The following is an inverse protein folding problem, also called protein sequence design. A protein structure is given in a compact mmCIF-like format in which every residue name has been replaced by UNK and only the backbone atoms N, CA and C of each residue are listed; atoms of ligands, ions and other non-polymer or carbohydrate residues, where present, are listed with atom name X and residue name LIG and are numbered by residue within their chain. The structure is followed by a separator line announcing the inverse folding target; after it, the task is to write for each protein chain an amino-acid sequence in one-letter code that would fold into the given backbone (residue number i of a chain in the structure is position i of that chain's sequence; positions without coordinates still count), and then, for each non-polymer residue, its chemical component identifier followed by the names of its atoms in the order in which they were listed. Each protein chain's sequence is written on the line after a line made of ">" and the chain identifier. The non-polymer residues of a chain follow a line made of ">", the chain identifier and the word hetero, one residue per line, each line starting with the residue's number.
data_IF_295055816487
#
_entry.id   IF_295055816487
#
_cell.length_a   1.000
_cell.length_b   1.000
_cell.length_c   1.000
_cell.angle_alpha   90.00
_cell.angle_beta   90.00
_cell.angle_gamma   90.00
#
_symmetry.space_group_name_H-M   'P 1'
#
loop_
_entity.id
_entity.type
_entity.pdbx_description
1 polymer ?
#
# COMPACT_ATOMS: atom_id res chain seq x y z
N UNK A 1 10.11 12.29 -21.54
CA UNK A 1 10.35 11.30 -21.63
C UNK A 1 11.01 10.59 -20.67
N UNK A 2 9.72 9.52 -19.46
CA UNK A 2 10.05 8.73 -18.32
C UNK A 2 11.11 7.72 -18.66
N UNK A 3 12.48 7.50 -18.78
CA UNK A 3 13.06 6.55 -18.59
C UNK A 3 13.55 5.84 -17.64
N UNK A 4 13.27 4.54 -17.35
CA UNK A 4 14.03 3.94 -16.23
C UNK A 4 14.65 3.03 -16.10
N UNK A 5 15.98 2.79 -16.06
CA UNK A 5 17.48 2.01 -15.79
C UNK A 5 17.19 0.33 -15.51
N UNK A 6 16.83 -0.48 -15.96
CA UNK A 6 16.28 -1.67 -15.80
C UNK A 6 17.58 -2.65 -16.40
N UNK A 7 18.47 -3.54 -15.53
CA UNK A 7 19.58 -4.18 -15.92
C UNK A 7 20.41 -4.15 -16.93
N UNK A 8 20.81 -2.41 -16.84
CA UNK A 8 21.15 -1.65 -18.03
C UNK A 8 20.74 -1.35 -19.42
N UNK A 9 19.40 -1.46 -19.28
CA UNK A 9 18.76 -1.52 -20.31
C UNK A 9 17.85 0.05 -20.13
N UNK A 10 17.81 0.85 -20.92
CA UNK A 10 16.95 2.06 -20.42
C UNK A 10 15.21 1.79 -21.12
N UNK A 11 14.40 1.30 -20.12
CA UNK A 11 13.45 1.37 -20.40
C UNK A 11 12.01 2.35 -20.62
N UNK A 12 11.77 2.75 -21.82
CA UNK A 12 10.61 3.46 -21.55
C UNK A 12 8.86 3.31 -21.16
N UNK A 13 8.80 4.08 -20.29
CA UNK A 13 8.00 4.10 -19.28
C UNK A 13 6.83 3.89 -19.71
N UNK A 14 6.69 4.17 -21.08
CA UNK A 14 5.36 4.97 -21.48
C UNK A 14 4.90 3.28 -22.53
N UNK A 15 5.79 2.64 -22.92
CA UNK A 15 6.17 1.39 -23.99
C UNK A 15 5.64 0.79 -22.73
N UNK A 16 6.06 0.31 -21.73
CA UNK A 16 5.74 -0.65 -20.44
C UNK A 16 4.34 -0.02 -20.07
N UNK A 17 3.90 1.22 -19.80
CA UNK A 17 2.57 1.17 -19.28
C UNK A 17 1.30 0.91 -20.13
N UNK A 18 2.08 0.86 -21.08
CA UNK A 18 0.91 0.47 -23.07
C UNK A 18 0.89 -1.10 -23.00
N UNK A 19 1.66 -1.97 -22.69
CA UNK A 19 1.94 -3.29 -22.44
C UNK A 19 1.15 -3.66 -21.48
N UNK A 20 1.40 -3.37 -20.17
CA UNK A 20 0.55 -3.82 -19.08
C UNK A 20 -0.51 -3.74 -19.14
N UNK A 21 -0.81 -2.34 -19.74
CA UNK A 21 -2.74 -1.98 -19.58
C UNK A 21 -3.08 -3.27 -21.13
N UNK A 22 -2.64 -3.00 -22.04
CA UNK A 22 -2.88 -4.03 -23.40
C UNK A 22 -2.58 -5.22 -22.81
N UNK A 23 -2.20 -5.78 -22.49
CA UNK A 23 -1.50 -7.46 -22.56
C UNK A 23 -1.87 -7.59 -21.07
N UNK A 24 -1.36 -7.14 -19.88
CA UNK A 24 -1.46 -8.01 -18.84
C UNK A 24 -2.56 -8.18 -17.58
N UNK A 25 -3.26 -6.61 -17.69
CA UNK A 25 -4.27 -6.02 -16.39
C UNK A 25 -5.24 -5.10 -17.03
N UNK A 26 -6.55 -6.04 -17.11
CA UNK A 26 -7.54 -5.51 -17.02
C UNK A 26 -8.16 -5.30 -15.44
N UNK A 27 -7.61 -5.81 -14.88
CA UNK A 27 -7.91 -5.18 -13.19
C UNK A 27 -7.39 -4.42 -11.97
N UNK A 28 -7.23 -4.39 -10.87
CA UNK A 28 -6.86 -3.20 -9.80
C UNK A 28 -5.08 -4.06 -10.25
N UNK A 29 -4.83 -2.84 -9.11
CA UNK A 29 -3.44 -3.64 -8.73
C UNK A 29 -3.41 -2.78 -7.07
N UNK A 30 -3.54 -3.71 -6.47
CA UNK A 30 -3.55 -3.73 -4.78
C UNK A 30 -2.04 -3.21 -4.33
N UNK A 31 -1.22 -2.58 -3.92
CA UNK A 31 -0.39 -1.72 -3.59
C UNK A 31 -0.52 -2.50 -2.06
N UNK A 32 0.08 -3.53 -1.22
CA UNK A 32 0.28 -3.39 0.23
C UNK A 32 1.41 -3.47 0.54
N UNK A 33 1.80 -3.61 1.88
CA UNK A 33 3.33 -3.50 2.94
C UNK A 33 3.46 -2.47 3.86
N UNK A 34 4.15 -2.33 4.75
CA UNK A 34 4.47 -2.06 5.73
C UNK A 34 3.95 0.13 5.60
N UNK A 35 3.83 0.18 6.57
CA UNK A 35 3.83 2.01 6.73
C UNK A 35 4.97 2.61 6.43
N UNK A 36 4.79 3.82 5.82
CA UNK A 36 6.16 4.29 5.66
C UNK A 36 6.87 3.75 4.29
N UNK A 37 6.39 2.56 3.72
CA UNK A 37 7.45 2.55 2.29
C UNK A 37 6.58 3.01 1.04
N UNK A 38 5.86 3.97 1.03
CA UNK A 38 5.61 4.46 0.31
C UNK A 38 4.37 4.75 -0.77
N UNK A 39 3.23 3.58 -0.49
CA UNK A 39 2.79 2.95 -0.89
C UNK A 39 1.25 4.09 -1.81
N UNK A 40 0.76 4.92 -1.25
CA UNK A 40 -0.01 6.18 -1.66
C UNK A 40 1.13 7.05 -2.95
N UNK A 41 2.08 7.39 -2.55
CA UNK A 41 3.20 8.03 -3.24
C UNK A 41 3.23 7.10 -4.53
N UNK A 42 3.75 6.23 -4.29
CA UNK A 42 3.86 5.02 -5.87
C UNK A 42 3.03 5.14 -6.03
N UNK A 43 1.60 4.18 -5.73
CA UNK A 43 0.26 4.25 -6.37
C UNK A 43 -0.11 5.27 -6.99
N UNK A 44 0.18 6.90 -6.40
CA UNK A 44 -0.49 7.93 -7.24
C UNK A 44 0.41 7.99 -8.48
N UNK A 45 1.43 7.76 -8.53
CA UNK A 45 2.58 8.12 -10.05
C UNK A 45 2.49 6.60 -10.87
N UNK A 46 2.33 5.36 -10.02
CA UNK A 46 1.73 4.49 -11.12
C UNK A 46 0.21 4.76 -11.66
N UNK A 47 -0.60 5.16 -10.83
CA UNK A 47 -2.07 5.39 -11.72
C UNK A 47 -1.69 6.41 -12.50
N UNK A 48 -1.16 7.04 -12.55
CA UNK A 48 -0.64 8.50 -13.55
C UNK A 48 -0.46 8.18 -15.04
N UNK A 49 0.98 6.90 -14.34
CA UNK A 49 1.49 6.37 -15.86
C UNK A 49 0.61 5.75 -16.49
N UNK A 50 -0.01 4.67 -15.74
CA UNK A 50 -0.75 3.87 -16.57
C UNK A 50 -2.57 4.55 -16.79
N UNK A 51 -2.79 5.77 -16.64
CA UNK A 51 -3.65 6.57 -17.02
C UNK A 51 -4.83 6.16 -16.48
N UNK A 52 -4.61 5.66 -15.35
CA UNK A 52 -5.90 4.79 -14.40
C UNK A 52 -5.92 5.48 -13.00
N UNK A 53 -7.32 5.69 -12.01
CA UNK A 53 -7.70 6.10 -10.73
C UNK A 53 -6.78 5.66 -10.43
N UNK A 54 -6.92 6.45 -9.21
CA UNK A 54 -5.99 6.31 -7.64
C UNK A 54 -7.13 6.00 -6.48
N UNK A 55 -7.12 4.42 -5.75
CA UNK A 55 -7.86 4.84 -4.48
C UNK A 55 -7.10 4.27 -3.50
N UNK A 56 -7.32 5.03 -2.36
CA UNK A 56 -6.47 5.03 -1.03
C UNK A 56 -7.84 4.71 -0.35
N UNK A 57 -7.38 3.29 0.27
CA UNK A 57 -8.43 2.94 1.56
C UNK A 57 -8.38 3.61 2.13
N UNK A 58 -6.94 4.06 2.85
CA UNK A 58 -7.61 4.54 4.82
C UNK A 58 -7.50 6.21 4.43
N UNK A 59 -7.55 6.91 3.24
CA UNK A 59 -8.30 8.26 2.38
C UNK A 59 -9.56 7.96 2.47
N UNK A 60 -10.28 6.90 1.69
CA UNK A 60 -11.98 6.46 1.71
C UNK A 60 -12.54 6.39 3.16
N UNK A 61 -12.19 5.70 3.72
CA UNK A 61 -12.20 5.35 5.40
C UNK A 61 -12.48 6.86 5.94
N UNK A 62 -11.43 7.96 6.03
CA UNK A 62 -11.62 8.99 6.42
C UNK A 62 -12.92 9.59 6.25
N UNK A 63 -12.70 9.70 4.63
CA UNK A 63 -13.91 10.61 4.01
C UNK A 63 -15.28 10.07 4.41
N UNK A 64 -15.77 8.47 4.17
CA UNK A 64 -16.44 8.11 4.48
C UNK A 64 -17.78 8.29 6.48
N UNK A 65 -16.52 8.21 7.01
CA UNK A 65 -16.64 8.64 8.40
C UNK A 65 -16.61 10.00 8.92
N UNK A 66 -15.92 10.87 8.14
CA UNK A 66 -15.71 12.06 8.73
C UNK A 66 -14.93 12.31 9.44
N UNK A 67 -13.87 11.06 9.81
CA UNK A 67 -13.46 10.79 10.82
C UNK A 67 -11.35 10.70 10.55
N UNK A 68 -10.45 11.31 11.65
CA UNK A 68 -9.27 10.74 11.53
C UNK A 68 -8.93 9.10 11.51
N UNK A 69 -8.63 8.72 11.06
CA UNK A 69 -8.52 7.03 11.23
C UNK A 69 -7.96 6.52 12.75
N UNK A 70 -6.75 7.78 13.24
CA UNK A 70 -6.48 8.07 14.70
C UNK A 70 -7.70 8.03 15.55
N UNK A 71 -8.41 8.99 15.14
CA UNK A 71 -10.14 9.12 15.93
C UNK A 71 -10.65 8.06 16.24
N UNK A 72 -10.86 7.23 15.14
CA UNK A 72 -11.73 5.98 14.86
C UNK A 72 -10.96 4.77 16.15
N UNK A 73 -9.63 4.76 16.08
CA UNK A 73 -8.81 3.97 16.96
C UNK A 73 -9.04 4.58 18.00
N UNK A 74 -9.62 5.83 19.02
CA UNK A 74 -9.65 6.31 19.90
C UNK A 74 -11.29 5.72 20.41
N UNK A 75 -11.71 6.08 19.65
CA UNK A 75 -13.08 5.98 19.78
C UNK A 75 -13.78 4.74 20.01
N UNK A 76 -13.46 3.98 18.82
CA UNK A 76 -14.13 2.45 18.66
C UNK A 76 -13.01 1.68 18.99
N UNK A 77 -12.00 1.60 19.34
CA UNK A 77 -10.54 1.00 19.23
C UNK A 77 -10.25 -0.18 17.66
N UNK A 78 -9.09 -0.70 17.53
CA UNK A 78 -8.43 -1.64 16.81
C UNK A 78 -9.73 -2.67 15.88
N UNK A 79 -10.46 -3.12 16.91
CA UNK A 79 -11.36 -4.34 16.06
C UNK A 79 -12.45 -3.63 15.37
N UNK A 80 -13.05 -2.72 15.84
CA UNK A 80 -14.02 -1.73 14.58
C UNK A 80 -13.66 -1.20 13.85
N UNK A 81 -12.14 -0.47 13.75
CA UNK A 81 -11.54 -0.14 12.26
C UNK A 81 -11.49 -1.25 11.64
N UNK A 82 -10.92 -2.52 12.11
CA UNK A 82 -10.42 -3.56 10.95
C UNK A 82 -12.13 -3.85 10.39
N UNK A 83 -12.92 -4.28 11.19
CA UNK A 83 -14.13 -4.06 10.75
C UNK A 83 -14.58 -3.23 9.39
N UNK A 84 -14.54 -1.87 9.28
CA UNK A 84 -14.85 -0.66 8.99
C UNK A 84 -13.70 -1.02 7.71
N UNK A 85 -12.71 -1.07 8.11
CA UNK A 85 -11.72 -1.40 6.90
C UNK A 85 -12.12 -2.64 5.72
N UNK A 86 -12.18 -3.81 6.41
CA UNK A 86 -13.01 -4.81 5.70
C UNK A 86 -14.02 -4.57 4.73
N UNK A 87 -14.99 -4.03 5.08
CA UNK A 87 -16.50 -3.37 4.48
C UNK A 87 -16.44 -2.75 3.36
N UNK A 88 -14.97 -1.60 3.40
CA UNK A 88 -14.72 -0.70 2.19
C UNK A 88 -13.98 -1.72 1.58
N UNK A 89 -12.92 -2.10 1.77
CA UNK A 89 -12.68 -3.73 0.79
C UNK A 89 -13.21 -4.33 0.03
N UNK A 90 -14.46 -5.19 0.65
CA UNK A 90 -15.44 -5.39 0.01
C UNK A 90 -16.61 -4.37 -0.84
N UNK A 91 -16.46 -3.98 -0.65
CA UNK A 91 -16.66 -2.86 -1.51
C UNK A 91 -16.28 -2.27 -3.06
N UNK A 92 -14.89 -2.47 -2.71
CA UNK A 92 -14.33 -2.53 -4.30
C UNK A 92 -14.63 -2.90 -5.50
N UNK A 93 -14.65 -2.15 -6.37
CA UNK A 93 -15.42 -2.90 -7.33
C UNK A 93 -14.69 -3.53 -8.73
N UNK A 94 -14.95 -4.83 -8.14
CA UNK A 94 -14.10 -5.79 -8.97
C UNK A 94 -13.69 -5.73 -10.52
N UNK A 95 -14.24 -4.70 -11.49
CA UNK A 95 -14.53 -5.00 -12.43
C UNK A 95 -13.53 -3.25 -13.14
N UNK A 96 -13.27 -3.06 -12.17
CA UNK A 96 -12.02 -1.25 -12.18
C UNK A 96 -10.68 -2.01 -12.38
N UNK A 97 -10.29 -0.96 -12.66
CA UNK A 97 -8.27 -1.06 -13.40
C UNK A 97 -7.59 -0.36 -12.25
N UNK A 98 -8.38 0.27 -11.50
CA UNK A 98 -7.81 1.09 -10.52
C UNK A 98 -6.22 0.45 -9.76
N UNK A 99 -5.16 1.64 -9.51
CA UNK A 99 -4.60 1.33 -8.54
C UNK A 99 -5.10 1.54 -7.26
N UNK A 100 -4.50 0.57 -5.92
CA UNK A 100 -5.89 0.93 -4.92
C UNK A 100 -3.87 0.57 -4.03
N UNK A 101 -4.21 1.65 -3.02
CA UNK A 101 -3.13 1.61 -1.57
C UNK A 101 -3.98 0.90 -0.52
N UNK A 102 -3.72 -0.49 -0.43
CA UNK A 102 -3.80 -0.80 1.42
C UNK A 102 -3.64 -0.08 2.67
N UNK A 103 -4.34 -0.10 3.38
CA UNK A 103 -3.75 -0.12 4.85
C UNK A 103 -2.62 -0.80 5.11
N UNK A 104 -1.62 -0.37 6.40
CA UNK A 104 -0.30 -0.77 6.35
C UNK A 104 -0.95 -2.47 6.84
N UNK A 105 -2.16 -2.49 7.75
CA UNK A 105 -2.21 -3.85 8.50
C UNK A 105 -3.29 -4.23 7.28
N UNK A 106 -4.18 -3.78 6.44
CA UNK A 106 -5.14 -4.73 5.99
C UNK A 106 -5.00 -5.93 5.12
N UNK A 107 -3.83 -6.10 5.21
CA UNK A 107 -3.11 -7.73 4.43
C UNK A 107 -2.49 -8.33 5.12
N UNK A 108 -2.78 -8.31 6.44
CA UNK A 108 -2.51 -9.29 7.83
C UNK A 108 -3.55 -10.15 7.91
N UNK A 109 -4.83 -9.83 7.27
CA UNK A 109 -6.23 -10.59 7.48
C UNK A 109 -6.22 -11.66 6.43
N UNK A 110 -6.50 -12.99 6.65
CA UNK A 110 -6.68 -13.84 5.60
C UNK A 110 -8.36 -13.03 4.94
N UNK A 111 -9.14 -12.62 5.75
CA UNK A 111 -10.33 -12.77 4.87
C UNK A 111 -10.45 -11.33 4.02
N UNK A 112 -9.09 -10.49 3.93
CA UNK A 112 -8.89 -9.28 3.07
C UNK A 112 -7.81 -9.69 2.10
N UNK A 113 -7.23 -10.91 2.04
CA UNK A 113 -6.11 -11.48 0.96
C UNK A 113 -6.65 -11.95 0.56
N UNK A 114 -8.07 -12.87 0.64
CA UNK A 114 -8.49 -13.39 -0.08
C UNK A 114 -9.37 -12.79 -1.44
N UNK A 115 -9.79 -11.72 -0.75
CA UNK A 115 -10.58 -10.51 -1.95
C UNK A 115 -9.72 -9.95 -2.55
N UNK A 116 -8.22 -9.24 -2.10
CA UNK A 116 -7.60 -8.68 -2.69
C UNK A 116 -6.96 -9.70 -4.13
N UNK A 117 -6.31 -11.04 -3.67
CA UNK A 117 -6.14 -11.56 -4.46
C UNK A 117 -6.72 -12.23 -5.49
N UNK A 118 -8.83 -12.32 -5.38
CA UNK A 118 -9.71 -12.64 -6.26
C UNK A 118 -9.82 -10.97 -6.94
N UNK A 119 -9.32 -9.96 -6.80
CA UNK A 119 -9.81 -9.20 -7.49
C UNK A 119 -8.98 -8.34 -8.54
N UNK A 120 -7.76 -8.37 -8.03
CA UNK A 120 -6.83 -8.02 -9.01
C UNK A 120 -5.18 -8.26 -8.82
N UNK A 121 -4.20 -7.61 -9.10
CA UNK A 121 -2.82 -8.43 -8.56
C UNK A 121 -2.33 -7.31 -7.78
N UNK A 122 -2.01 -8.77 -6.47
CA UNK A 122 -1.58 -7.64 -5.28
C UNK A 122 0.12 -7.47 -5.30
N UNK A 123 0.66 -6.15 -5.42
CA UNK A 123 2.26 -5.95 -5.11
C UNK A 123 2.54 -5.48 -4.06
N UNK A 124 3.42 -6.21 -3.33
CA UNK A 124 3.80 -5.82 -2.07
C UNK A 124 5.10 -4.81 -2.40
N UNK A 125 5.02 -3.55 -1.86
CA UNK A 125 6.35 -2.56 -2.15
C UNK A 125 6.80 -2.54 -0.55
N UNK A 126 8.03 -3.47 -0.51
CA UNK A 126 9.01 -3.53 0.23
C UNK A 126 9.69 -2.62 0.63
N UNK A 127 10.74 -2.77 1.62
CA UNK A 127 11.96 -1.82 2.38
C UNK A 127 12.64 -2.35 3.16
N UNK A 128 13.65 -1.71 3.75
CA UNK A 128 14.62 -2.64 4.63
C UNK A 128 14.21 -1.14 5.59
N UNK A 129 14.25 -2.09 7.05
CA UNK A 129 13.61 -1.65 8.04
C UNK A 129 14.42 -0.22 8.13
N UNK A 130 15.38 0.22 7.90
CA UNK A 130 16.16 1.67 7.89
C UNK A 130 15.76 2.79 6.83
N UNK A 131 14.98 2.09 5.59
CA UNK A 131 14.32 3.30 4.89
C UNK A 131 12.79 3.26 5.36
N UNK A 132 12.32 2.49 6.31
CA UNK A 132 10.57 2.62 6.59
C UNK A 132 11.03 3.14 8.11
N UNK A 133 12.36 3.36 9.06
CA UNK A 133 12.43 4.36 10.08
C UNK A 133 12.54 5.38 9.73
N UNK A 134 13.94 5.88 8.71
CA UNK A 134 13.67 7.04 8.17
C UNK A 134 12.94 8.08 7.91
N UNK A 135 11.70 7.22 6.63
CA UNK A 135 10.70 7.91 6.31
C UNK A 135 9.71 8.37 7.38
N UNK A 136 9.70 7.35 8.35
CA UNK A 136 8.64 7.77 9.62
C UNK A 136 8.51 8.75 10.44
N UNK A 137 10.24 8.50 10.91
CA UNK A 137 10.89 9.85 11.66
C UNK A 137 10.42 11.18 11.16
N UNK A 138 11.12 11.34 9.72
CA UNK A 138 10.33 13.01 8.78
C UNK A 138 9.18 12.96 8.78
N UNK A 139 8.11 11.74 9.74
CA UNK A 139 7.16 12.54 8.91
C UNK A 139 5.78 12.19 10.42
N UNK A 140 6.62 12.26 11.84
CA UNK A 140 6.05 11.92 12.95
C UNK A 140 4.68 12.91 13.27
N UNK A 141 4.47 13.78 12.84
CA UNK A 141 3.65 15.08 13.74
C UNK A 141 2.09 14.12 13.07
N UNK A 142 2.06 13.35 12.55
CA UNK A 142 0.15 12.50 11.60
C UNK A 142 0.51 11.44 12.82
N UNK A 143 1.32 10.94 13.20
CA UNK A 143 1.42 9.19 14.16
C UNK A 143 1.40 9.23 15.25
N UNK A 144 0.60 9.91 16.72
CA UNK A 144 0.67 9.85 18.11
C UNK A 144 0.76 8.79 18.36
N UNK A 145 0.92 7.23 17.80
CA UNK A 145 1.35 6.20 18.50
C UNK A 145 2.89 6.17 18.03
N UNK A 146 3.61 6.61 17.38
CA UNK A 146 5.01 6.73 17.59
C UNK A 146 5.62 7.38 18.44
N UNK A 147 5.02 8.26 19.13
CA UNK A 147 5.44 9.05 20.05
C UNK A 147 6.29 8.33 21.28
N UNK A 148 5.57 7.36 21.85
CA UNK A 148 5.74 7.16 22.84
C UNK A 148 6.77 5.81 22.84
N UNK A 149 7.26 5.42 21.85
CA UNK A 149 7.70 3.68 21.73
C UNK A 149 9.23 4.26 20.91
N UNK A 150 9.94 3.42 21.08
CA UNK A 150 11.11 3.17 20.32
C UNK A 150 10.88 2.55 19.20
N UNK A 151 10.58 3.84 18.46
CA UNK A 151 10.42 3.47 16.71
C UNK A 151 11.06 2.49 16.02
N UNK A 152 12.23 2.19 16.72
CA UNK A 152 13.40 0.69 16.08
C UNK A 152 12.85 -0.57 15.89
N UNK A 153 12.73 -0.27 17.48
CA UNK A 153 11.96 -1.36 18.09
C UNK A 153 10.84 -1.90 17.54
N UNK A 154 10.02 -1.02 17.32
CA UNK A 154 8.15 -0.98 17.60
C UNK A 154 8.29 -1.63 15.97
N UNK A 155 9.25 -0.59 15.02
CA UNK A 155 8.92 -1.12 13.52
C UNK A 155 9.34 -2.89 13.06
N UNK A 156 10.86 -2.91 13.54
CA UNK A 156 11.08 -4.62 14.08
C UNK A 156 10.12 -5.68 14.31
N UNK A 157 9.35 -5.33 14.87
CA UNK A 157 8.67 -6.33 15.65
C UNK A 157 7.10 -6.49 14.32
N UNK A 158 6.67 -5.13 14.02
CA UNK A 158 5.77 -5.00 12.96
C UNK A 158 6.37 -6.31 11.76
N UNK A 159 7.58 -6.10 11.38
CA UNK A 159 7.99 -6.30 9.88
C UNK A 159 8.02 -8.03 10.24
N UNK A 160 9.00 -8.21 11.41
CA UNK A 160 8.56 -9.35 12.17
C UNK A 160 7.10 -10.44 12.13
N UNK A 161 6.12 -9.45 12.24
CA UNK A 161 4.88 -10.10 12.05
C UNK A 161 4.13 -10.36 10.89
N UNK A 162 4.11 -9.27 9.87
CA UNK A 162 3.49 -8.79 8.76
C UNK A 162 4.14 -9.45 7.59
N UNK A 163 5.62 -9.24 7.96
CA UNK A 163 6.25 -10.08 6.28
C UNK A 163 5.63 -11.59 5.60
N UNK A 164 5.47 -12.41 6.50
CA UNK A 164 4.93 -13.96 6.12
C UNK A 164 3.66 -13.60 5.67
N UNK A 165 2.83 -12.39 5.80
CA UNK A 165 1.72 -12.33 5.16
C UNK A 165 1.61 -11.42 3.69
N UNK A 166 2.81 -10.27 3.68
CA UNK A 166 2.93 -9.66 2.82
C UNK A 166 3.81 -10.43 1.47
N UNK A 167 4.66 -11.33 1.71
CA UNK A 167 4.97 -12.62 1.14
C UNK A 167 4.17 -13.50 0.25
N UNK A 168 2.60 -13.29 0.82
CA UNK A 168 1.96 -14.16 0.22
C UNK A 168 1.49 -13.31 -1.27
N UNK A 169 1.72 -11.95 -1.66
CA UNK A 169 1.42 -10.87 -2.57
C UNK A 169 2.06 -11.57 -3.67
N UNK A 170 1.17 -11.51 -4.80
CA UNK A 170 2.08 -12.00 -6.07
C UNK A 170 3.03 -11.44 -6.86
N UNK A 171 3.23 -10.48 -6.81
CA UNK A 171 4.87 -9.68 -6.91
C UNK A 171 5.48 -8.57 -5.64
N UNK A 172 6.75 -8.57 -5.63
CA UNK A 172 7.45 -8.26 -4.70
C UNK A 172 8.17 -6.85 -5.32
N UNK A 173 8.07 -5.88 -4.95
CA UNK A 173 8.96 -4.69 -5.78
C UNK A 173 9.90 -4.22 -4.57
N UNK A 174 10.82 -4.36 -4.02
CA UNK A 174 11.91 -3.53 -3.07
C UNK A 174 12.32 -2.01 -3.39
N UNK A 175 12.08 -1.64 -2.49
CA UNK A 175 12.60 0.49 -2.32
C UNK A 175 13.38 0.23 -2.00
N UNK A 176 14.79 0.39 -2.87
CA UNK A 176 16.23 0.70 -2.32
C UNK A 176 16.25 2.30 -2.32
N UNK A 177 17.00 2.83 -1.72
CA UNK A 177 17.09 4.37 -1.24
C UNK A 177 17.46 4.51 -2.75
N UNK A 178 16.45 5.71 -3.36
CA UNK A 178 16.95 6.63 -4.47
C UNK A 178 17.69 7.52 -3.80
N UNK A 179 19.32 7.27 -3.99
CA UNK A 179 20.07 8.39 -3.80
C UNK A 179 19.78 10.03 -4.54
#
# INVERSE_FOLDING_TARGET
>A
MNKILYKNNIVNIDEVANYINNTLLKKPIIIVGMMGVGKSAIGRMLARSLNREFYDIDENIEKKYNMKISEIFENYGEQKFRDIEHEVIKGINKGSTDIIAAGGGAFTFERNINIFNEIGLTLWLNASPLIIIERLKKNTNNRPLLKEVNIETYINNLLIKRNPFYEKANLTITSSKVS
#
